data_IF_740172020714
#
_entry.id   IF_740172020714
#
_cell.length_a   1.000
_cell.length_b   1.000
_cell.length_c   1.000
_cell.angle_alpha   90.00
_cell.angle_beta   90.00
_cell.angle_gamma   90.00
#
_symmetry.space_group_name_H-M   'P 1'
#
loop_
_entity.id
_entity.type
_entity.pdbx_description
1 polymer ?
#
# COMPACT_ATOMS: atom_id res chain seq x y z
N UNK A 1 23.51 -21.63 -1.87
CA UNK A 1 22.13 -21.50 -1.19
C UNK A 1 22.00 -19.60 -0.98
N UNK A 2 23.07 -18.67 -0.71
CA UNK A 2 22.63 -17.35 -1.16
C UNK A 2 22.81 -17.10 -2.86
N UNK A 3 22.95 -17.08 -3.81
CA UNK A 3 23.03 -16.97 -5.16
C UNK A 3 22.08 -16.83 -5.90
N UNK A 4 20.59 -17.67 -5.34
CA UNK A 4 19.32 -17.82 -5.97
C UNK A 4 18.31 -16.64 -5.96
N UNK A 5 18.49 -16.31 -4.59
CA UNK A 5 17.85 -15.31 -4.40
C UNK A 5 18.10 -14.01 -4.55
N UNK A 6 19.40 -13.98 -4.44
CA UNK A 6 20.52 -12.93 -5.24
C UNK A 6 20.54 -12.58 -6.38
N UNK A 7 20.26 -13.35 -7.29
CA UNK A 7 19.80 -13.92 -8.97
C UNK A 7 18.75 -13.06 -9.30
N UNK A 8 17.78 -14.08 -9.29
CA UNK A 8 16.33 -14.04 -9.20
C UNK A 8 15.60 -12.68 -8.91
N UNK A 9 15.65 -12.64 -7.34
CA UNK A 9 15.37 -11.21 -6.67
C UNK A 9 15.57 -10.07 -7.41
N UNK A 10 17.12 -10.05 -6.89
CA UNK A 10 17.76 -8.62 -7.70
C UNK A 10 17.99 -8.39 -8.94
N UNK A 11 18.02 -9.43 -9.69
CA UNK A 11 18.21 -9.37 -11.43
C UNK A 11 16.69 -9.13 -11.91
N UNK A 12 15.81 -9.76 -11.08
CA UNK A 12 14.44 -9.06 -11.31
C UNK A 12 14.07 -7.30 -11.20
N UNK A 13 14.27 -7.11 -9.95
CA UNK A 13 14.24 -5.71 -9.30
C UNK A 13 15.23 -4.55 -10.38
N UNK A 14 16.22 -5.08 -10.75
CA UNK A 14 17.34 -4.42 -11.36
C UNK A 14 16.82 -4.56 -13.20
N UNK A 15 16.51 -5.07 -13.63
CA UNK A 15 16.00 -5.25 -15.04
C UNK A 15 15.04 -4.77 -15.15
N UNK A 16 14.30 -4.04 -14.13
CA UNK A 16 12.81 -3.61 -13.66
C UNK A 16 13.53 -2.33 -13.82
N UNK A 17 14.33 -1.74 -12.85
CA UNK A 17 15.45 -0.65 -12.64
C UNK A 17 15.96 -0.12 -13.89
N UNK A 18 16.46 -0.96 -14.83
CA UNK A 18 17.11 -0.63 -15.79
C UNK A 18 16.54 0.21 -17.31
N UNK A 19 15.26 -0.69 -17.33
CA UNK A 19 14.14 0.22 -18.07
C UNK A 19 13.48 1.19 -17.41
N UNK A 20 13.96 1.83 -16.45
CA UNK A 20 13.43 2.80 -15.92
C UNK A 20 14.01 4.22 -17.05
N UNK A 21 13.22 4.26 -17.96
CA UNK A 21 12.66 5.84 -17.69
C UNK A 21 12.10 6.35 -16.87
N UNK A 22 11.98 7.29 -16.12
CA UNK A 22 11.65 7.68 -15.09
C UNK A 22 9.70 7.33 -15.28
N UNK A 23 9.25 6.79 -14.09
CA UNK A 23 7.76 6.46 -13.66
C UNK A 23 7.18 4.83 -13.43
N UNK A 24 7.46 4.35 -12.36
CA UNK A 24 7.11 3.13 -11.83
C UNK A 24 5.25 2.96 -12.09
N UNK A 25 4.76 3.93 -12.63
CA UNK A 25 3.30 3.90 -13.29
C UNK A 25 3.31 3.29 -14.27
N UNK A 26 4.35 2.87 -15.27
CA UNK A 26 3.82 2.00 -16.05
C UNK A 26 4.27 0.60 -16.18
N UNK A 27 4.26 0.02 -15.17
CA UNK A 27 3.98 -1.60 -14.67
C UNK A 27 2.68 -1.84 -15.09
N UNK A 28 2.59 -2.40 -16.31
CA UNK A 28 1.35 -3.26 -15.99
C UNK A 28 1.06 -4.37 -14.66
N UNK A 29 -0.15 -4.92 -14.17
CA UNK A 29 0.14 -5.89 -13.69
C UNK A 29 0.54 -6.81 -14.60
N UNK A 30 1.07 -7.71 -13.63
CA UNK A 30 1.20 -9.33 -14.28
C UNK A 30 0.77 -9.83 -13.02
N UNK A 31 0.08 -10.96 -13.30
CA UNK A 31 -0.72 -11.65 -12.65
C UNK A 31 -0.02 -12.32 -11.16
N UNK A 32 1.31 -12.23 -11.00
CA UNK A 32 2.22 -12.67 -10.14
C UNK A 32 2.48 -11.42 -8.77
N UNK A 33 1.79 -10.49 -9.37
CA UNK A 33 3.00 -9.16 -8.69
C UNK A 33 1.96 -8.15 -8.11
N UNK A 34 2.09 -7.55 -6.97
CA UNK A 34 1.64 -5.91 -6.70
C UNK A 34 2.47 -4.77 -6.60
N UNK A 35 2.40 -4.19 -7.49
CA UNK A 35 2.98 -3.06 -7.89
C UNK A 35 2.74 -2.24 -6.59
N UNK A 36 3.59 -1.70 -5.85
CA UNK A 36 3.52 -0.25 -4.69
C UNK A 36 4.63 0.87 -5.82
N UNK A 37 3.19 1.85 -5.70
CA UNK A 37 4.00 2.88 -6.10
C UNK A 37 3.89 4.45 -5.46
N UNK A 38 4.33 5.79 -5.78
CA UNK A 38 3.71 6.62 -4.66
C UNK A 38 3.10 8.03 -5.69
N UNK A 39 2.10 8.32 -5.22
CA UNK A 39 1.56 9.27 -6.10
C UNK A 39 1.28 10.70 -4.92
N UNK A 40 0.95 11.93 -5.22
CA UNK A 40 0.63 12.88 -5.20
C UNK A 40 -0.44 13.40 -5.44
N UNK A 41 -1.16 14.31 -4.65
CA UNK A 41 -2.84 15.57 -5.30
C UNK A 41 -2.26 15.64 -6.95
N UNK A 42 -1.55 16.19 -7.19
CA UNK A 42 -1.66 16.50 -8.77
C UNK A 42 -1.46 15.33 -9.62
N UNK A 43 -1.24 14.51 -9.37
CA UNK A 43 -1.46 13.36 -10.36
C UNK A 43 -2.17 12.34 -10.21
N UNK A 44 -2.72 12.62 -8.63
CA UNK A 44 -3.56 11.44 -8.57
C UNK A 44 -4.59 12.31 -7.38
N UNK A 45 -5.99 12.56 -7.81
CA UNK A 45 -6.58 14.00 -6.68
C UNK A 45 -6.98 12.81 -5.66
N UNK A 46 -7.64 11.40 -6.27
CA UNK A 46 -8.09 10.86 -4.81
C UNK A 46 -6.81 10.75 -4.01
N UNK A 47 -5.08 11.00 -3.58
CA UNK A 47 -4.91 11.45 -2.91
C UNK A 47 -5.13 12.61 -2.00
N UNK A 48 -5.96 12.47 -1.83
CA UNK A 48 -6.21 13.84 -1.13
C UNK A 48 -5.74 14.47 0.30
N UNK A 49 -5.17 15.58 1.05
CA UNK A 49 -5.44 15.31 2.25
C UNK A 49 -5.83 16.80 2.65
N UNK A 50 -7.48 17.01 2.91
CA UNK A 50 -7.68 17.87 3.19
C UNK A 50 -7.67 17.74 4.69
N UNK A 51 -8.60 19.01 5.54
CA UNK A 51 -9.06 18.78 7.08
C UNK A 51 -9.88 17.45 7.45
N UNK A 52 -10.93 17.24 6.56
CA UNK A 52 -12.09 16.30 6.72
C UNK A 52 -11.17 14.77 6.28
N UNK A 53 -10.20 14.98 5.45
CA UNK A 53 -10.17 13.70 4.65
C UNK A 53 -9.04 13.37 4.31
N UNK A 54 -8.28 12.25 4.87
CA UNK A 54 -7.12 11.93 4.29
C UNK A 54 -6.64 10.43 4.12
N UNK A 55 -5.95 10.48 2.89
CA UNK A 55 -5.69 9.35 2.30
C UNK A 55 -4.44 8.60 2.06
N UNK A 56 -4.13 8.06 2.64
CA UNK A 56 -3.17 7.00 2.89
C UNK A 56 -2.56 6.51 1.95
N UNK A 57 -3.24 5.17 1.65
CA UNK A 57 -3.36 4.76 -0.25
C UNK A 57 -4.47 4.83 -0.85
N UNK A 58 -3.93 4.10 -1.81
CA UNK A 58 -5.14 3.81 -2.76
C UNK A 58 -4.92 1.97 -3.62
N UNK A 59 -5.72 1.44 -3.41
CA UNK A 59 -5.86 0.23 -3.86
C UNK A 59 -6.35 0.34 -5.55
N UNK A 60 -5.72 0.56 -6.35
CA UNK A 60 -6.14 -0.09 -8.30
C UNK A 60 -7.48 -1.16 -8.22
N UNK A 61 -8.44 -1.29 -7.56
CA UNK A 61 -9.04 -2.67 -7.35
C UNK A 61 -8.48 -3.33 -9.46
N UNK A 62 -9.34 -4.70 -9.49
CA UNK A 62 -9.10 -5.36 -10.60
C UNK A 62 -6.89 -5.43 -10.48
N UNK A 63 -6.40 -4.24 -10.72
CA UNK A 63 -5.00 -4.63 -11.44
C UNK A 63 -3.90 -4.47 -10.28
N UNK A 64 -3.64 -5.01 -9.21
CA UNK A 64 -2.51 -5.53 -8.15
C UNK A 64 -1.62 -4.39 -8.12
N UNK A 65 -2.72 -3.12 -8.11
CA UNK A 65 -1.44 -1.99 -8.02
C UNK A 65 -2.13 -1.07 -6.67
N UNK A 66 -0.61 -0.99 -5.84
CA UNK A 66 -1.64 -0.03 -4.71
C UNK A 66 -0.24 1.25 -5.09
N UNK A 67 -1.45 2.54 -4.89
CA UNK A 67 -0.12 4.00 -4.89
C UNK A 67 -0.61 4.64 -3.15
N UNK A 68 1.09 4.85 -2.77
CA UNK A 68 0.91 5.34 -1.61
C UNK A 68 0.65 6.97 -1.64
N UNK A 69 0.07 7.30 -0.98
CA UNK A 69 0.03 9.25 -1.17
C UNK A 69 0.89 9.70 -0.43
N UNK A 70 1.18 10.58 -0.19
CA UNK A 70 1.86 11.23 0.24
C UNK A 70 2.03 12.03 2.04
N UNK A 71 0.36 11.80 2.28
CA UNK A 71 -0.03 11.33 4.31
C UNK A 71 0.22 9.60 4.20
N UNK A 72 0.82 8.91 3.56
CA UNK A 72 1.17 7.43 3.42
C UNK A 72 2.19 7.38 4.83
N UNK A 73 3.59 8.22 4.63
CA UNK A 73 4.55 8.33 5.11
C UNK A 73 4.72 9.43 6.82
N UNK A 74 3.62 10.33 7.05
CA UNK A 74 3.56 10.51 8.57
C UNK A 74 2.84 8.94 9.16
N UNK A 75 2.67 8.03 8.75
CA UNK A 75 2.55 6.90 9.82
C UNK A 75 3.46 6.18 10.09
N UNK A 76 3.07 5.73 11.27
CA UNK A 76 4.18 4.92 12.12
C UNK A 76 4.55 3.56 11.58
N UNK A 77 5.69 3.45 11.46
CA UNK A 77 6.29 1.85 11.02
C UNK A 77 6.63 0.99 12.14
N UNK A 78 6.39 1.61 13.87
CA UNK A 78 6.58 1.24 15.05
C UNK A 78 5.18 0.10 15.54
N UNK A 79 5.20 -1.09 15.07
CA UNK A 79 4.49 -1.86 15.25
C UNK A 79 3.91 -2.24 16.87
N UNK A 80 5.06 -2.18 17.36
CA UNK A 80 5.43 -2.42 18.92
C UNK A 80 4.66 -1.81 19.48
N UNK A 81 5.45 -0.12 19.26
CA UNK A 81 4.65 0.62 19.92
C UNK A 81 2.82 0.69 19.56
N UNK A 82 2.45 0.92 18.46
CA UNK A 82 1.01 0.90 18.24
C UNK A 82 0.65 0.00 18.99
N UNK A 83 0.83 -1.76 19.04
CA UNK A 83 0.10 -2.61 19.88
C UNK A 83 0.12 -2.25 21.04
N UNK A 84 1.33 -1.49 21.84
CA UNK A 84 1.39 -1.45 23.03
C UNK A 84 0.09 -0.19 23.29
N UNK A 85 0.29 0.59 22.65
CA UNK A 85 -0.84 1.37 23.27
C UNK A 85 -2.28 1.36 22.69
N UNK A 86 -2.13 0.31 21.76
CA UNK A 86 -4.01 -0.27 21.80
C UNK A 86 -3.82 -0.61 22.99
N UNK A 87 -2.98 -1.87 23.63
CA UNK A 87 -3.45 -2.29 24.69
C UNK A 87 -3.39 -1.68 25.98
N UNK A 88 -3.12 -0.45 26.17
CA UNK A 88 -2.71 0.54 27.05
C UNK A 88 -4.42 1.71 27.31
N UNK A 89 -4.76 2.65 26.10
CA UNK A 89 -5.28 3.11 25.66
C UNK A 89 -6.49 2.79 24.92
N UNK A 90 -6.15 1.37 24.81
CA UNK A 90 -7.76 0.57 23.71
C UNK A 90 -7.85 1.73 22.53
N UNK A 91 -6.85 2.77 22.05
CA UNK A 91 -7.05 3.39 21.07
C UNK A 91 -6.54 2.69 19.70
N UNK A 92 -7.04 2.33 18.48
CA UNK A 92 -6.36 2.19 17.28
C UNK A 92 -5.49 2.97 17.28
N UNK A 93 -4.68 2.90 16.20
CA UNK A 93 -3.16 3.62 15.82
C UNK A 93 -3.13 3.18 14.21
N UNK A 94 -3.18 3.76 13.39
CA UNK A 94 -2.71 3.70 11.89
C UNK A 94 -1.06 3.50 11.98
N UNK A 95 -0.61 2.72 11.32
CA UNK A 95 0.78 2.08 10.73
C UNK A 95 0.88 1.99 9.49
N UNK A 96 2.03 2.17 9.32
CA UNK A 96 2.57 1.66 7.40
C UNK A 96 1.77 0.59 6.75
N UNK A 97 2.28 -0.62 7.72
CA UNK A 97 2.08 -1.88 7.09
C UNK A 97 0.50 -2.19 7.10
N UNK A 98 -0.60 -1.70 8.58
CA UNK A 98 -1.50 -1.65 8.47
C UNK A 98 -2.76 -1.05 7.35
N UNK A 99 -2.14 0.37 7.15
CA UNK A 99 -2.17 0.76 5.75
C UNK A 99 -2.44 -0.40 4.41
N UNK A 100 -1.10 -0.56 4.05
CA UNK A 100 -0.87 -1.58 3.08
C UNK A 100 -1.41 -2.79 2.76
N UNK A 101 -2.02 -3.44 4.37
CA UNK A 101 -2.79 -4.40 4.39
C UNK A 101 -4.79 -4.36 4.25
N UNK A 102 -4.70 -2.82 4.47
CA UNK A 102 -6.29 -2.24 4.27
C UNK A 102 -6.20 -1.94 2.82
N UNK A 103 -5.58 -1.61 1.90
CA UNK A 103 -5.30 -1.98 0.95
C UNK A 103 -5.43 -3.13 0.11
N UNK A 104 -4.54 -3.66 0.12
CA UNK A 104 -4.89 -5.30 -0.12
C UNK A 104 -5.81 -6.00 -0.14
N UNK A 105 -7.09 -5.48 0.95
CA UNK A 105 -7.99 -6.25 0.89
C UNK A 105 -9.09 -5.77 0.08
N UNK A 106 -8.75 -4.75 -0.41
CA UNK A 106 -9.64 -4.09 -1.82
C UNK A 106 -9.00 -5.04 -3.00
N UNK A 107 -8.08 -6.06 -3.17
CA UNK A 107 -7.54 -6.54 -4.90
C UNK A 107 -7.98 -7.90 -4.49
N UNK A 108 -8.47 -7.90 -5.56
CA UNK A 108 -8.88 -9.62 -6.04
C UNK A 108 -7.85 -10.68 -6.24
N UNK A 109 -6.55 -10.25 -6.65
CA UNK A 109 -5.21 -10.76 -6.28
C UNK A 109 -5.31 -11.47 -5.55
N UNK A 110 -5.44 -10.97 -4.34
CA UNK A 110 -4.61 -11.17 -2.88
C UNK A 110 -5.77 -11.77 -2.15
N UNK A 111 -7.17 -11.37 -2.26
CA UNK A 111 -8.23 -12.27 -1.50
C UNK A 111 -9.16 -12.89 -2.41
N UNK A 112 -9.40 -13.15 -3.24
CA UNK A 112 -10.29 -13.30 -4.57
C UNK A 112 -11.32 -12.71 -4.45
N UNK A 113 -12.26 -12.79 -5.44
CA UNK A 113 -13.16 -12.17 -5.91
C UNK A 113 -14.18 -12.28 -5.01
N UNK A 114 -14.58 -13.45 -4.05
CA UNK A 114 -15.40 -12.98 -3.01
C UNK A 114 -15.36 -12.67 -1.83
N UNK A 115 -14.36 -11.52 -1.36
CA UNK A 115 -14.14 -11.67 -0.40
C UNK A 115 -13.19 -10.28 -0.63
N UNK A 116 -12.98 -9.06 -1.40
CA UNK A 116 -12.79 -7.92 -1.72
C UNK A 116 -13.44 -7.00 -1.03
N UNK A 117 -13.43 -6.13 -0.22
CA UNK A 117 -13.74 -4.79 1.00
C UNK A 117 -13.88 -4.04 -0.06
N UNK A 118 -15.18 -3.50 0.59
CA UNK A 118 -15.17 -1.92 0.42
C UNK A 118 -14.90 -1.02 1.43
N UNK A 119 -14.20 0.60 1.64
CA UNK A 119 -14.66 1.22 2.58
C UNK A 119 -15.67 1.69 2.85
N UNK A 120 -16.40 1.29 3.78
CA UNK A 120 -17.74 1.08 4.39
C UNK A 120 -17.72 2.21 5.35
N UNK A 121 -16.60 2.73 6.09
CA UNK A 121 -15.94 3.35 7.18
C UNK A 121 -14.81 3.20 7.78
N UNK A 122 -14.08 4.48 8.23
CA UNK A 122 -12.20 4.42 8.58
C UNK A 122 -12.57 4.14 9.95
N UNK A 123 -11.43 3.51 11.24
CA UNK A 123 -11.75 3.37 12.17
C UNK A 123 -12.70 2.80 13.07
N UNK A 124 -12.14 2.80 14.71
CA UNK A 124 -13.48 2.95 15.68
C UNK A 124 -14.93 3.67 15.22
N UNK A 125 -16.02 3.32 15.90
CA UNK A 125 -16.78 4.13 16.09
C UNK A 125 -16.50 4.26 17.01
N UNK A 126 -16.81 6.01 17.76
CA UNK A 126 -16.92 6.62 19.21
C UNK A 126 -17.57 5.93 20.27
#
# INVERSE_FOLDING_TARGET
>A
MPNTIRRNIYDGIWSVGSKVDAYVASLDPVDDAIVIGCATPENEPECSQTETEITYALAYKPDGFIKLCTSYFYLSSDYSRAYNLWGSQRREHETFGRALLHEMTHMSVVVGTKWITEDYGYGPDE
#
